data_IF_746645983503
#
_entry.id   IF_746645983503
#
_cell.length_a   1.000
_cell.length_b   1.000
_cell.length_c   1.000
_cell.angle_alpha   90.00
_cell.angle_beta   90.00
_cell.angle_gamma   90.00
#
_symmetry.space_group_name_H-M   'P 1'
#
loop_
_entity.id
_entity.type
_entity.pdbx_description
1 polymer ?
#
# COMPACT_ATOMS: atom_id res chain seq x y z
N UNK A 1 10.98 17.34 40.66
CA UNK A 1 11.60 16.41 40.00
C UNK A 1 10.85 14.86 40.18
N UNK A 2 10.73 14.94 41.54
CA UNK A 2 10.20 13.34 41.71
C UNK A 2 8.93 13.37 41.25
N UNK A 3 8.01 14.17 41.46
CA UNK A 3 6.75 14.71 41.31
C UNK A 3 6.32 14.54 39.40
N UNK A 4 7.46 15.00 38.83
CA UNK A 4 7.40 15.41 37.77
C UNK A 4 7.96 13.11 36.74
N UNK A 5 8.85 12.69 37.83
CA UNK A 5 9.63 11.76 37.30
C UNK A 5 8.18 10.59 37.76
N UNK A 6 7.23 10.52 38.87
CA UNK A 6 6.48 9.91 39.22
C UNK A 6 5.21 10.01 38.28
N UNK A 7 4.98 11.25 37.43
CA UNK A 7 3.43 11.37 36.99
C UNK A 7 4.12 10.50 35.56
N UNK A 8 5.54 10.90 34.76
CA UNK A 8 5.74 9.67 33.84
C UNK A 8 5.32 8.44 34.22
N UNK A 9 5.50 7.92 34.98
CA UNK A 9 5.14 6.58 36.01
C UNK A 9 4.14 6.44 35.68
N UNK A 10 3.58 7.16 36.06
CA UNK A 10 1.78 7.10 36.48
C UNK A 10 1.15 6.96 34.96
N UNK A 11 1.64 7.64 33.90
CA UNK A 11 1.22 7.73 32.09
C UNK A 11 0.91 6.35 31.50
N UNK A 12 -0.20 5.63 31.29
CA UNK A 12 -0.65 4.28 30.69
C UNK A 12 -0.76 5.06 29.37
N UNK A 13 -0.51 4.30 28.60
CA UNK A 13 -1.24 4.11 27.48
C UNK A 13 -2.18 3.75 26.81
N UNK A 14 -3.18 4.44 26.37
CA UNK A 14 -4.55 3.55 26.00
C UNK A 14 -4.35 3.55 24.89
N UNK A 15 -4.03 2.02 24.64
CA UNK A 15 -3.65 1.36 23.32
C UNK A 15 -4.84 1.16 22.36
N UNK A 16 -6.17 0.91 22.83
CA UNK A 16 -7.33 1.13 21.86
C UNK A 16 -7.55 2.19 21.09
N UNK A 17 -7.30 3.51 21.93
CA UNK A 17 -7.54 4.70 21.52
C UNK A 17 -6.13 5.08 20.35
N UNK A 18 -5.55 4.38 21.00
CA UNK A 18 -4.32 4.54 19.91
C UNK A 18 -4.21 3.93 18.76
N UNK A 19 -5.11 2.56 18.80
CA UNK A 19 -5.29 1.78 17.16
C UNK A 19 -6.46 2.94 16.81
N UNK A 20 -7.16 3.09 17.39
CA UNK A 20 -8.33 3.70 16.53
C UNK A 20 -7.41 4.88 15.53
N UNK A 21 -7.35 5.79 16.64
CA UNK A 21 -6.25 6.67 15.88
C UNK A 21 -5.04 6.45 15.12
N UNK A 22 -4.35 5.12 15.14
CA UNK A 22 -3.55 4.60 13.85
C UNK A 22 -4.02 4.17 12.57
N UNK A 23 -5.25 3.55 12.82
CA UNK A 23 -6.22 3.26 12.24
C UNK A 23 -6.72 4.44 10.86
N UNK A 24 -6.85 5.21 11.36
CA UNK A 24 -7.24 6.45 10.13
C UNK A 24 -5.91 6.78 10.10
N UNK A 25 -4.94 7.15 10.37
CA UNK A 25 -3.79 7.50 9.84
C UNK A 25 -3.44 6.70 8.69
N UNK A 26 -3.36 5.41 8.78
CA UNK A 26 -2.94 4.15 8.00
C UNK A 26 -3.79 4.07 7.27
N UNK A 27 -5.29 4.15 6.95
CA UNK A 27 -6.09 4.04 5.94
C UNK A 27 -5.82 5.35 5.21
N UNK A 28 -5.61 6.88 5.36
CA UNK A 28 -5.43 7.95 4.98
C UNK A 28 -4.02 7.72 3.93
N UNK A 29 -3.23 6.93 4.76
CA UNK A 29 -1.81 6.69 3.87
C UNK A 29 -1.89 5.58 2.76
N UNK A 30 -2.45 4.53 3.13
CA UNK A 30 -2.39 3.73 2.05
C UNK A 30 -3.21 4.34 0.68
N UNK A 31 -4.30 5.04 0.65
CA UNK A 31 -5.14 5.91 -0.22
C UNK A 31 -4.35 7.16 -0.76
N UNK A 32 -3.16 7.55 0.04
CA UNK A 32 -2.41 8.46 -0.97
C UNK A 32 -1.28 7.52 -1.26
N UNK A 33 -0.42 6.49 -0.92
CA UNK A 33 0.47 6.24 -1.70
C UNK A 33 -0.44 5.08 -2.58
N UNK A 34 -1.49 4.38 -2.68
CA UNK A 34 -1.90 3.69 -3.64
C UNK A 34 -2.57 4.79 -4.84
N UNK A 35 -3.38 5.58 -4.70
CA UNK A 35 -3.35 6.69 -5.62
C UNK A 35 -2.03 7.76 -6.48
N UNK A 36 -0.59 7.51 -5.73
CA UNK A 36 0.45 8.23 -6.05
C UNK A 36 0.95 8.03 -7.71
N UNK A 37 1.37 8.94 -7.78
CA UNK A 37 2.09 9.40 -9.24
C UNK A 37 3.81 9.44 -9.53
N UNK A 38 4.60 8.86 -9.66
CA UNK A 38 4.66 7.28 -9.89
C UNK A 38 4.57 6.11 -8.96
N UNK A 39 3.92 5.43 -9.61
CA UNK A 39 3.00 4.29 -9.04
C UNK A 39 4.37 3.65 -7.70
N UNK A 40 3.67 3.39 -6.58
CA UNK A 40 4.00 2.67 -5.43
C UNK A 40 3.75 1.20 -4.84
N UNK A 41 4.18 0.70 -4.94
CA UNK A 41 3.93 -0.41 -4.19
C UNK A 41 3.51 0.00 -2.70
N UNK A 42 2.16 -0.54 -2.05
CA UNK A 42 1.74 -0.30 -0.45
C UNK A 42 2.16 -1.44 0.03
N UNK A 43 2.94 -0.95 1.41
CA UNK A 43 3.90 -2.12 2.23
C UNK A 43 3.70 -1.37 3.43
N UNK A 44 3.43 -2.39 4.40
CA UNK A 44 3.85 -1.78 5.99
C UNK A 44 4.94 -1.19 6.11
N UNK A 45 5.83 -2.00 5.47
CA UNK A 45 7.05 -0.50 5.82
C UNK A 45 6.84 0.47 5.26
N UNK A 46 6.07 0.65 3.41
CA UNK A 46 5.99 2.41 3.18
C UNK A 46 5.07 3.13 3.90
N UNK A 47 4.07 2.65 4.96
CA UNK A 47 2.95 3.11 5.47
C UNK A 47 3.78 3.55 6.85
N UNK A 48 4.56 2.68 7.40
CA UNK A 48 4.69 2.94 8.73
C UNK A 48 6.28 4.15 8.30
N UNK A 49 7.13 3.99 7.71
CA UNK A 49 7.98 4.82 7.54
C UNK A 49 7.34 6.47 7.05
N UNK A 50 6.59 6.56 6.61
CA UNK A 50 5.81 7.68 5.89
C UNK A 50 5.04 8.40 7.13
N UNK A 51 4.50 7.53 8.09
CA UNK A 51 4.07 8.10 8.95
C UNK A 51 4.93 8.06 10.39
N UNK A 52 6.25 7.44 10.13
CA UNK A 52 7.34 7.58 11.22
C UNK A 52 6.23 6.58 12.90
N UNK A 53 5.79 5.51 12.40
CA UNK A 53 5.08 4.83 13.23
C UNK A 53 6.18 3.38 12.89
N UNK A 54 6.35 3.16 11.98
CA UNK A 54 7.10 2.03 11.90
C UNK A 54 7.80 0.73 12.69
N UNK A 55 8.19 1.44 13.95
CA UNK A 55 8.58 0.93 15.02
C UNK A 55 7.56 -0.16 15.76
N UNK A 56 6.48 0.59 16.11
CA UNK A 56 5.16 0.51 16.77
C UNK A 56 4.73 -0.56 15.57
N UNK A 57 4.45 -0.06 14.01
CA UNK A 57 3.51 -1.36 13.35
C UNK A 57 4.53 -2.37 13.84
N UNK A 58 5.68 -2.60 13.62
CA UNK A 58 5.97 -4.01 13.95
C UNK A 58 6.97 -4.42 15.18
N UNK A 59 6.74 -3.79 15.94
CA UNK A 59 7.52 -4.14 17.90
C UNK A 59 5.55 -3.85 18.66
N UNK A 60 4.81 -3.54 18.35
CA UNK A 60 3.57 -3.54 19.27
C UNK A 60 2.52 -3.74 18.28
N UNK A 61 2.67 -4.59 16.92
CA UNK A 61 1.41 -5.05 16.55
C UNK A 61 0.13 -5.76 17.14
N UNK A 62 0.63 -6.27 18.40
CA UNK A 62 -0.15 -7.64 19.63
C UNK A 62 -1.36 -6.08 19.78
N UNK A 63 -0.76 -5.06 20.42
CA UNK A 63 -1.36 -3.79 20.47
C UNK A 63 -2.28 -2.87 19.87
N UNK A 64 -2.27 -3.06 18.38
CA UNK A 64 -2.87 -2.00 17.53
C UNK A 64 -3.30 -2.86 16.57
N UNK A 65 -4.36 -3.96 17.16
CA UNK A 65 -4.97 -5.65 16.13
C UNK A 65 -5.74 -4.75 15.13
N UNK A 66 -6.86 -3.96 14.90
CA UNK A 66 -7.85 -3.33 14.04
C UNK A 66 -6.84 -2.61 12.88
N UNK A 67 -5.59 -1.70 13.20
CA UNK A 67 -4.19 -0.91 12.52
C UNK A 67 -3.57 -2.25 11.47
N UNK A 68 -3.42 -3.08 12.22
CA UNK A 68 -2.60 -4.45 11.80
C UNK A 68 -3.79 -5.31 10.59
N UNK A 69 -4.68 -5.31 11.27
CA UNK A 69 -5.63 -6.40 10.08
C UNK A 69 -6.09 -5.53 8.84
N UNK A 70 -6.09 -4.01 9.05
CA UNK A 70 -6.09 -3.35 7.61
C UNK A 70 -4.84 -3.46 6.86
N UNK A 71 -3.65 -3.19 7.61
CA UNK A 71 -2.28 -3.26 6.87
C UNK A 71 -2.46 -5.09 6.18
N UNK A 72 -2.74 -6.05 6.84
CA UNK A 72 -2.95 -7.37 6.43
C UNK A 72 -3.63 -7.82 5.24
N UNK A 73 -4.80 -7.11 5.48
CA UNK A 73 -5.71 -7.16 4.28
C UNK A 73 -5.48 -6.41 3.10
N UNK A 74 -4.97 -5.30 3.04
CA UNK A 74 -4.72 -4.21 2.32
C UNK A 74 -3.33 -4.22 1.46
N UNK A 75 -1.87 -4.80 2.14
CA UNK A 75 -0.78 -4.36 1.65
C UNK A 75 -0.90 -5.29 0.38
N UNK A 76 -0.14 -4.52 -0.49
CA UNK A 76 0.17 -5.41 -2.02
C UNK A 76 1.14 -6.19 -1.96
N UNK A 77 1.34 -7.66 -2.74
CA UNK A 77 2.27 -8.17 -2.83
C UNK A 77 2.90 -7.70 -4.17
N UNK A 78 4.02 -7.84 -4.54
CA UNK A 78 4.82 -7.65 -5.63
C UNK A 78 4.06 -8.12 -6.95
N UNK A 79 2.86 -8.79 -7.09
CA UNK A 79 2.29 -9.42 -8.03
C UNK A 79 0.79 -8.91 -7.78
N UNK A 80 0.73 -8.14 -7.10
CA UNK A 80 -1.05 -7.47 -6.51
C UNK A 80 -0.58 -6.14 -7.81
N UNK A 81 0.46 -5.48 -6.77
CA UNK A 81 1.28 -4.20 -7.44
C UNK A 81 0.93 -4.46 -8.73
N UNK A 82 1.82 -5.12 -9.75
CA UNK A 82 2.15 -5.40 -10.98
C UNK A 82 0.80 -5.58 -11.88
N UNK A 83 -0.14 -5.96 -11.23
CA UNK A 83 -1.44 -6.24 -12.03
C UNK A 83 -2.36 -4.90 -12.06
N UNK A 84 -2.28 -3.87 -10.56
CA UNK A 84 -2.38 -2.69 -10.65
C UNK A 84 -2.06 -1.55 -11.68
N UNK A 85 -0.93 -1.79 -11.68
CA UNK A 85 -0.41 -0.56 -12.56
C UNK A 85 -0.33 -1.10 -13.88
N UNK A 86 -0.56 -2.53 -14.68
CA UNK A 86 -0.69 -3.17 -15.86
C UNK A 86 -1.80 -2.26 -15.79
N UNK A 87 -3.52 -2.20 -15.10
CA UNK A 87 -4.10 -1.98 -15.30
C UNK A 87 -4.93 -0.73 -15.14
N UNK A 88 -4.04 0.38 -14.47
CA UNK A 88 -3.97 1.44 -14.59
C UNK A 88 -3.53 2.17 -15.84
N UNK A 89 -2.33 1.80 -16.46
CA UNK A 89 -2.33 2.31 -17.82
C UNK A 89 -2.92 1.85 -18.83
N UNK A 90 -3.61 0.32 -19.14
CA UNK A 90 -4.54 0.23 -19.82
C UNK A 90 -5.77 1.52 -19.77
N UNK A 91 -5.99 1.79 -18.45
CA UNK A 91 -7.37 2.75 -18.59
C UNK A 91 -6.99 4.19 -18.82
N UNK A 92 -5.48 4.51 -18.37
CA UNK A 92 -5.39 5.24 -19.59
C UNK A 92 -4.66 5.74 -20.98
N UNK A 93 -4.55 4.47 -21.23
CA UNK A 93 -4.96 4.46 -22.66
C UNK A 93 -6.34 4.45 -23.29
N UNK A 94 -7.17 3.74 -22.98
CA UNK A 94 -8.62 3.92 -22.71
C UNK A 94 -9.24 5.75 -22.67
N UNK A 95 -8.69 5.80 -21.55
CA UNK A 95 -9.45 7.57 -21.52
C UNK A 95 -8.94 8.53 -22.28
N UNK A 96 -7.90 8.44 -22.44
CA UNK A 96 -6.84 9.22 -23.97
C UNK A 96 -6.91 8.22 -24.88
N UNK A 97 -8.03 7.20 -25.75
CA UNK A 97 -7.92 7.44 -26.91
C UNK A 97 -6.36 6.77 -27.81
N UNK A 98 -5.36 6.86 -26.86
CA UNK A 98 -4.32 6.11 -27.43
C UNK A 98 -4.49 4.35 -27.66
N UNK A 99 -3.87 4.30 -29.13
CA UNK A 99 -4.34 2.80 -29.45
C UNK A 99 -3.34 1.88 -28.03
N UNK A 100 -3.57 0.88 -27.78
CA UNK A 100 -2.96 -0.06 -27.01
C UNK A 100 -2.18 -1.00 -27.78
N UNK A 101 -1.12 -1.07 -27.37
CA UNK A 101 0.03 -2.15 -27.54
C UNK A 101 0.67 -2.43 -27.03
N UNK A 102 0.98 -4.59 -26.41
CA UNK A 102 0.95 -4.86 -25.19
C UNK A 102 2.24 -4.26 -24.44
N UNK A 103 3.48 -3.85 -25.70
CA UNK A 103 4.87 -4.07 -25.59
C UNK A 103 4.81 -2.68 -25.08
N UNK A 104 4.11 -1.54 -24.95
CA UNK A 104 4.16 0.22 -24.81
C UNK A 104 3.80 0.39 -23.36
N UNK A 105 2.50 -0.99 -23.06
CA UNK A 105 2.25 -0.97 -21.24
C UNK A 105 3.16 -1.42 -20.79
N UNK A 106 3.81 -2.72 -21.12
CA UNK A 106 4.39 -3.55 -20.07
C UNK A 106 5.73 -2.72 -20.00
N UNK A 107 6.31 -1.91 -20.70
CA UNK A 107 7.30 -0.77 -20.88
C UNK A 107 6.65 0.17 -19.64
N UNK A 108 6.04 1.07 -19.68
CA UNK A 108 5.57 2.12 -18.89
C UNK A 108 5.03 1.24 -17.71
N UNK A 109 4.58 0.22 -17.40
CA UNK A 109 4.74 -0.57 -16.14
C UNK A 109 5.82 -1.21 -15.28
N UNK A 110 6.85 -0.79 -16.35
CA UNK A 110 7.98 -1.38 -16.06
C UNK A 110 8.14 -3.31 -15.55
N UNK A 111 7.31 -3.54 -16.42
CA UNK A 111 7.14 -5.39 -16.86
C UNK A 111 7.60 -6.21 -17.49
N UNK A 112 8.69 -6.36 -17.46
CA UNK A 112 9.12 -7.51 -18.20
C UNK A 112 8.70 -8.56 -18.59
N UNK A 113 8.95 -9.52 -19.67
CA UNK A 113 8.41 -11.06 -20.38
C UNK A 113 7.94 -11.93 -19.23
N UNK A 114 8.96 -12.08 -17.97
CA UNK A 114 8.55 -12.87 -16.88
C UNK A 114 7.63 -12.40 -15.79
N UNK A 115 7.70 -11.52 -15.58
CA UNK A 115 6.49 -10.54 -14.62
C UNK A 115 5.56 -10.76 -15.39
N UNK A 116 5.59 -10.50 -16.64
CA UNK A 116 3.93 -10.68 -17.64
C UNK A 116 3.89 -11.90 -17.62
N UNK A 117 4.47 -12.46 -17.67
CA UNK A 117 4.00 -14.30 -17.83
C UNK A 117 3.42 -14.48 -16.22
N UNK A 118 3.75 -13.90 -15.54
CA UNK A 118 3.29 -14.40 -13.89
C UNK A 118 1.89 -13.67 -13.77
N UNK A 119 1.55 -12.78 -14.27
CA UNK A 119 0.58 -11.83 -13.72
C UNK A 119 -0.43 -12.01 -15.10
N UNK A 120 -0.29 -12.52 -16.12
CA UNK A 120 -1.52 -12.54 -17.44
C UNK A 120 -2.92 -12.74 -16.99
N UNK A 121 -3.14 -13.47 -15.95
CA UNK A 121 -4.13 -14.84 -15.84
C UNK A 121 -4.62 -13.87 -15.15
N UNK A 122 -4.25 -12.65 -14.22
CA UNK A 122 -4.71 -12.33 -13.62
C UNK A 122 -5.30 -10.63 -14.07
N UNK A 123 -4.91 -10.35 -15.24
CA UNK A 123 -5.58 -9.23 -15.92
C UNK A 123 -6.65 -9.43 -16.22
N UNK A 124 -7.38 -8.52 -16.90
CA UNK A 124 -8.71 -8.79 -17.56
C UNK A 124 -8.17 -7.14 -18.46
N UNK A 125 -7.94 -7.85 -19.63
CA UNK A 125 -7.69 -7.22 -20.59
C UNK A 125 -9.26 -6.83 -21.43
N UNK A 126 -9.31 -5.89 -22.39
CA UNK A 126 -10.60 -5.26 -22.69
C UNK A 126 -10.66 -5.76 -24.33
N UNK A 127 -9.38 -6.68 -24.84
CA UNK A 127 -9.06 -6.89 -25.91
C UNK A 127 -7.75 -8.42 -26.02
N UNK A 128 -7.86 -9.21 -27.14
CA UNK A 128 -6.77 -9.58 -26.77
C UNK A 128 -5.42 -8.98 -27.59
N UNK A 129 -4.47 -9.11 -26.73
CA UNK A 129 -2.89 -8.31 -26.46
C UNK A 129 -2.02 -9.48 -26.92
N UNK A 130 -2.10 -10.78 -26.80
CA UNK A 130 -1.30 -11.71 -27.47
C UNK A 130 -1.29 -11.90 -29.04
#
# INVERSE_FOLDING_TARGET
>A
SNEFHDNKKSIKIDWNKRDSICLRLVEAKYKEIYNRIPYQRVTKSAIGTELGIRNMLYNNADKIPDTILFIQNNQESVEDFRVRRFNNIIQFFIDNDIPIKLWKVLRLASINSAGFMEIKDKLKLPFELY
#
